data_IF_033879854185
#
_entry.id   IF_033879854185
#
_cell.length_a   1.000
_cell.length_b   1.000
_cell.length_c   1.000
_cell.angle_alpha   90.00
_cell.angle_beta   90.00
_cell.angle_gamma   90.00
#
_symmetry.space_group_name_H-M   'P 1'
#
loop_
_entity.id
_entity.type
_entity.pdbx_description
1 polymer ?
#
# COMPACT_ATOMS: atom_id res chain seq x y z
N UNK A 1 35.56 34.17 49.54
CA UNK A 1 33.75 32.63 49.50
C UNK A 1 33.42 33.15 48.20
N UNK A 2 33.09 34.57 48.08
CA UNK A 2 32.27 34.88 46.56
C UNK A 2 31.96 34.21 45.42
N UNK A 3 33.41 33.11 45.21
CA UNK A 3 33.71 32.68 43.63
C UNK A 3 33.41 31.61 43.56
N UNK A 4 32.87 30.73 44.83
CA UNK A 4 32.19 29.52 44.69
C UNK A 4 30.62 29.48 44.40
N UNK A 5 30.08 30.51 45.03
CA UNK A 5 28.73 30.73 44.60
C UNK A 5 27.95 31.19 43.32
N UNK A 6 29.11 31.77 42.75
CA UNK A 6 29.01 32.80 41.41
C UNK A 6 29.37 31.55 40.17
N UNK A 7 30.03 30.22 40.52
CA UNK A 7 30.81 29.12 40.18
C UNK A 7 29.19 28.54 40.28
N UNK A 8 28.95 28.40 41.00
CA UNK A 8 27.92 27.42 41.62
C UNK A 8 26.39 27.76 40.82
N UNK A 9 26.12 28.92 40.56
CA UNK A 9 24.81 29.93 39.54
C UNK A 9 25.18 29.69 38.21
N UNK A 10 26.74 29.89 37.56
CA UNK A 10 26.57 29.29 36.34
C UNK A 10 26.39 28.33 35.61
N UNK A 11 27.37 27.41 36.34
CA UNK A 11 26.86 25.93 36.38
C UNK A 11 24.85 25.83 36.57
N UNK A 12 24.53 25.87 37.80
CA UNK A 12 23.04 25.82 37.39
C UNK A 12 22.41 26.20 36.52
N UNK A 13 22.77 27.42 36.13
CA UNK A 13 22.08 27.74 34.75
C UNK A 13 22.21 27.22 33.79
N UNK A 14 23.73 26.80 33.75
CA UNK A 14 24.10 25.96 32.16
C UNK A 14 23.56 24.47 32.34
N UNK A 15 23.40 24.18 33.61
CA UNK A 15 21.71 22.75 33.71
C UNK A 15 20.68 22.81 33.35
N UNK A 16 20.23 24.47 33.92
CA UNK A 16 18.62 24.63 33.49
C UNK A 16 18.49 24.93 31.58
N UNK A 17 19.29 25.60 31.23
CA UNK A 17 19.54 25.40 29.45
C UNK A 17 19.80 23.99 28.57
N UNK A 18 20.99 23.24 29.22
CA UNK A 18 20.57 21.68 28.86
C UNK A 18 19.72 21.29 29.07
N UNK A 19 18.99 21.45 30.47
CA UNK A 19 17.05 21.16 30.58
C UNK A 19 16.34 21.04 29.61
N UNK A 20 16.59 22.54 29.20
CA UNK A 20 15.63 22.80 27.58
C UNK A 20 15.90 22.52 26.61
N UNK A 21 17.24 22.50 26.44
CA UNK A 21 17.46 21.45 25.03
C UNK A 21 17.11 20.07 25.23
N UNK A 22 17.55 19.43 26.13
CA UNK A 22 16.74 17.76 25.93
C UNK A 22 15.41 17.89 25.87
N UNK A 23 14.67 18.93 26.65
CA UNK A 23 13.03 18.67 26.28
C UNK A 23 12.72 19.24 24.86
N UNK A 24 13.58 20.20 24.42
CA UNK A 24 13.34 20.37 23.01
C UNK A 24 13.45 19.26 21.91
N UNK A 25 14.52 18.10 22.31
CA UNK A 25 14.92 16.94 21.65
C UNK A 25 14.20 16.46 21.88
N UNK A 26 13.50 15.73 23.15
CA UNK A 26 12.34 14.50 23.35
C UNK A 26 10.89 15.43 22.20
N UNK A 27 10.47 16.24 22.31
CA UNK A 27 9.69 16.76 21.57
C UNK A 27 10.01 16.50 19.94
N UNK A 28 10.72 16.43 19.41
CA UNK A 28 11.58 16.70 18.16
C UNK A 28 11.22 15.04 18.17
N UNK A 29 12.18 14.46 18.73
CA UNK A 29 12.15 12.71 18.85
C UNK A 29 10.52 12.10 18.43
N UNK A 30 9.81 12.34 19.70
CA UNK A 30 8.20 12.13 19.39
C UNK A 30 7.76 13.16 18.20
N UNK A 31 7.94 13.90 17.46
CA UNK A 31 7.25 14.38 16.06
C UNK A 31 7.88 13.41 15.01
N UNK A 32 8.83 13.09 14.78
CA UNK A 32 9.74 12.32 14.09
C UNK A 32 9.03 10.89 14.67
N UNK A 33 9.16 9.87 15.63
CA UNK A 33 8.60 9.13 15.80
C UNK A 33 6.81 9.01 15.24
N UNK A 34 6.04 9.98 15.63
CA UNK A 34 4.45 9.88 15.02
C UNK A 34 4.62 10.07 13.27
N UNK A 35 6.03 10.69 12.97
CA UNK A 35 5.36 10.86 11.50
C UNK A 35 5.98 9.74 10.72
N UNK A 36 6.85 8.90 11.33
CA UNK A 36 7.28 7.65 10.74
C UNK A 36 6.41 6.29 11.35
N UNK A 37 5.74 6.50 12.42
CA UNK A 37 4.75 5.50 12.55
C UNK A 37 3.31 5.93 11.62
N UNK A 38 2.94 6.90 11.47
CA UNK A 38 2.04 7.45 10.80
C UNK A 38 2.28 7.19 8.97
N UNK A 39 3.70 7.60 8.38
CA UNK A 39 4.13 6.75 7.19
C UNK A 39 4.16 5.35 7.09
N UNK A 40 4.54 4.62 8.11
CA UNK A 40 4.07 3.16 8.29
C UNK A 40 3.06 2.57 8.00
N UNK A 41 1.95 2.71 8.90
CA UNK A 41 0.89 2.94 8.80
C UNK A 41 0.18 3.44 7.06
N UNK A 42 0.40 4.44 6.51
CA UNK A 42 0.27 4.68 5.50
C UNK A 42 0.58 3.32 4.08
N UNK A 43 1.94 3.15 4.80
CA UNK A 43 2.57 1.92 3.60
C UNK A 43 1.91 0.49 3.93
N UNK A 44 1.67 0.41 4.88
CA UNK A 44 1.22 -1.25 4.94
C UNK A 44 -0.54 -1.08 4.64
N UNK A 45 -1.27 0.06 4.86
CA UNK A 45 -2.54 0.33 4.30
C UNK A 45 -2.85 0.29 2.36
N UNK A 46 -1.17 1.04 2.11
CA UNK A 46 -1.05 1.04 0.62
C UNK A 46 -0.82 -0.96 0.15
N UNK A 47 -0.13 -1.49 0.93
CA UNK A 47 -0.11 -2.96 0.45
C UNK A 47 -1.02 -3.72 1.15
N UNK A 48 -2.65 -3.30 0.96
CA UNK A 48 -3.26 -4.41 1.48
C UNK A 48 -4.10 -4.88 -0.06
N UNK A 49 -3.98 -3.86 -0.73
CA UNK A 49 -4.50 -4.75 -2.35
C UNK A 49 -3.70 -5.76 -2.63
N UNK A 50 -2.16 -5.49 -2.27
CA UNK A 50 -1.44 -6.49 -2.48
C UNK A 50 -1.37 -8.07 -1.94
N UNK A 51 -1.91 -7.86 -0.12
CA UNK A 51 -2.50 -9.10 0.12
C UNK A 51 -3.86 -9.71 -0.20
N UNK A 52 -4.89 -8.45 -0.82
CA UNK A 52 -5.99 -9.49 -1.34
C UNK A 52 -5.39 -10.04 -2.52
N UNK A 53 -4.91 -9.35 -3.28
CA UNK A 53 -4.22 -10.41 -4.96
C UNK A 53 -3.81 -11.41 -4.93
N UNK A 54 -2.55 -11.68 -3.60
CA UNK A 54 -2.17 -12.89 -2.93
C UNK A 54 -3.01 -13.92 -2.43
N UNK A 55 -3.87 -13.80 -1.58
CA UNK A 55 -5.12 -14.42 -1.32
C UNK A 55 -6.07 -15.24 -2.53
N UNK A 56 -6.16 -14.32 -3.33
CA UNK A 56 -7.49 -14.45 -4.43
C UNK A 56 -6.35 -15.51 -5.51
N UNK A 57 -4.85 -14.99 -5.70
CA UNK A 57 -3.83 -16.07 -6.89
C UNK A 57 -4.40 -17.68 -6.12
N UNK A 58 -4.23 -17.38 -4.65
CA UNK A 58 -4.06 -18.53 -4.24
C UNK A 58 -5.97 -19.20 -3.87
N UNK A 59 -6.10 -18.99 -4.83
CA UNK A 59 -7.51 -19.28 -5.01
C UNK A 59 -9.07 -19.00 -3.75
N UNK A 60 -8.79 -17.99 -3.39
CA UNK A 60 -9.91 -17.45 -2.79
C UNK A 60 -10.80 -16.51 -3.66
N UNK A 61 -12.20 -16.20 -3.49
CA UNK A 61 -13.08 -15.21 -4.21
C UNK A 61 -12.19 -13.66 -3.18
N UNK A 62 -12.90 -12.72 -4.24
CA UNK A 62 -12.32 -11.37 -3.64
C UNK A 62 -12.96 -11.05 -2.10
N UNK A 63 -14.31 -11.84 -2.32
CA UNK A 63 -15.19 -11.63 -0.68
C UNK A 63 -14.42 -12.02 0.14
N UNK A 64 -14.27 -13.15 -0.48
CA UNK A 64 -13.21 -14.03 0.74
C UNK A 64 -12.06 -13.75 1.59
N UNK A 65 -11.34 -13.05 0.17
CA UNK A 65 -10.13 -12.63 0.73
C UNK A 65 -10.30 -10.59 1.63
N UNK A 66 -10.98 -10.38 1.30
CA UNK A 66 -11.32 -9.09 1.95
C UNK A 66 -12.07 -9.72 3.10
N UNK A 67 -12.54 -10.26 3.57
CA UNK A 67 -13.12 -11.04 4.57
C UNK A 67 -12.42 -11.57 5.59
N UNK A 68 -11.24 -12.66 4.67
CA UNK A 68 -10.21 -13.05 5.66
C UNK A 68 -9.52 -11.66 6.01
N UNK A 69 -8.80 -10.43 5.16
CA UNK A 69 -7.77 -9.77 5.74
C UNK A 69 -8.89 -8.83 6.96
N UNK A 70 -10.35 -8.63 6.61
CA UNK A 70 -10.93 -7.93 8.04
C UNK A 70 -10.78 -8.57 9.28
N UNK A 71 -10.64 -9.79 9.00
CA UNK A 71 -10.83 -11.20 10.59
C UNK A 71 -9.38 -10.41 11.03
N UNK A 72 -8.71 -11.14 9.81
CA UNK A 72 -7.36 -11.29 10.60
C UNK A 72 -6.63 -9.62 11.13
N UNK A 73 -7.38 -8.76 10.25
CA UNK A 73 -6.50 -7.17 11.42
C UNK A 73 -7.95 -6.49 12.33
N UNK A 74 -8.76 -7.40 12.75
CA UNK A 74 -10.10 -6.81 13.45
C UNK A 74 -10.71 -5.59 13.23
N UNK A 75 -10.90 -5.61 11.50
CA UNK A 75 -11.82 -4.58 10.89
C UNK A 75 -12.55 -4.68 10.25
N UNK A 76 -13.29 -3.88 9.72
CA UNK A 76 -14.63 -3.76 8.75
C UNK A 76 -14.37 -4.74 7.67
N UNK A 77 -15.19 -5.30 6.39
CA UNK A 77 -15.27 -5.48 4.79
C UNK A 77 -14.68 -4.60 4.18
N UNK A 78 -15.61 -3.17 4.85
CA UNK A 78 -16.43 -2.31 3.77
C UNK A 78 -15.03 -1.43 3.92
N UNK A 79 -14.28 -1.21 5.12
CA UNK A 79 -12.81 -0.75 5.12
C UNK A 79 -11.86 -1.36 4.43
N UNK A 80 -11.46 -2.73 4.52
CA UNK A 80 -10.74 -3.18 3.54
C UNK A 80 -11.00 -2.48 1.90
N UNK A 81 -12.39 -3.00 2.00
CA UNK A 81 -12.90 -2.80 0.40
C UNK A 81 -12.50 -0.93 -0.12
N UNK A 82 -13.03 -0.13 0.62
CA UNK A 82 -12.42 1.17 1.18
C UNK A 82 -11.01 1.55 0.31
N UNK A 83 -10.00 0.91 0.56
CA UNK A 83 -8.82 0.63 0.86
C UNK A 83 -8.27 0.14 -0.47
N UNK A 84 -8.96 -1.05 -1.07
CA UNK A 84 -8.54 -2.04 -2.33
C UNK A 84 -9.15 -0.83 -3.22
N UNK A 85 -10.53 0.01 -2.95
CA UNK A 85 -10.93 0.35 -4.04
C UNK A 85 -9.72 1.97 -4.30
N UNK A 86 -9.21 2.74 -3.85
CA UNK A 86 -8.80 3.37 -2.95
C UNK A 86 -7.13 3.10 -4.09
N UNK A 87 -6.57 2.04 -4.14
CA UNK A 87 -5.56 1.59 -4.46
C UNK A 87 -5.75 1.39 -6.14
N UNK A 88 -6.94 0.59 -6.60
CA UNK A 88 -7.24 0.44 -7.56
C UNK A 88 -7.18 2.14 -8.44
N UNK A 89 -7.88 3.22 -7.29
CA UNK A 89 -7.94 4.36 -8.29
C UNK A 89 -6.29 5.39 -8.21
N UNK A 90 -5.55 4.88 -7.52
CA UNK A 90 -3.97 5.54 -7.16
C UNK A 90 -3.00 4.92 -7.76
N UNK A 91 -3.09 3.67 -8.09
CA UNK A 91 -2.34 2.38 -8.28
C UNK A 91 -2.00 1.99 -9.63
N UNK A 92 -1.22 2.34 -10.66
CA UNK A 92 -1.48 1.37 -11.91
C UNK A 92 -0.99 0.08 -11.68
N UNK A 93 -0.06 -0.26 -11.04
CA UNK A 93 0.15 -2.03 -10.53
C UNK A 93 -0.85 -2.63 -9.81
N UNK A 94 -1.89 -2.26 -9.46
CA UNK A 94 -2.97 -2.76 -9.27
C UNK A 94 -3.97 -3.22 -9.57
N UNK A 95 -4.17 -2.26 -10.58
CA UNK A 95 -5.31 -1.70 -11.65
C UNK A 95 -4.39 -2.86 -13.18
N UNK A 96 -3.45 -2.84 -13.22
CA UNK A 96 -3.18 -4.15 -14.05
C UNK A 96 -2.84 -5.58 -13.73
N UNK A 97 -3.06 -5.45 -11.94
CA UNK A 97 -2.88 -7.20 -11.79
C UNK A 97 -4.10 -7.50 -11.83
N UNK A 98 -5.29 -6.91 -11.42
CA UNK A 98 -6.65 -6.81 -12.09
C UNK A 98 -7.07 -7.24 -13.81
N UNK A 99 -6.55 -6.49 -14.46
CA UNK A 99 -6.59 -6.61 -15.74
C UNK A 99 -5.85 -8.11 -16.36
N UNK A 100 -4.88 -7.93 -16.13
CA UNK A 100 -3.84 -9.42 -16.21
C UNK A 100 -4.27 -10.58 -15.70
N UNK A 101 -5.31 -10.87 -14.41
CA UNK A 101 -6.07 -11.83 -14.02
C UNK A 101 -6.98 -11.80 -14.90
N UNK A 102 -7.90 -10.95 -15.30
CA UNK A 102 -9.42 -10.87 -15.91
C UNK A 102 -8.76 -11.54 -17.35
N UNK A 103 -7.77 -10.91 -17.89
CA UNK A 103 -7.03 -11.56 -19.26
C UNK A 103 -6.82 -13.15 -19.38
N UNK A 104 -6.24 -13.33 -18.55
CA UNK A 104 -6.10 -14.85 -18.07
C UNK A 104 -7.18 -16.12 -17.59
N UNK A 105 -8.45 -15.06 -17.25
CA UNK A 105 -9.56 -15.78 -17.18
C UNK A 105 -10.27 -16.30 -18.25
N UNK A 106 -10.22 -15.02 -19.00
CA UNK A 106 -11.51 -14.79 -20.49
C UNK A 106 -10.56 -15.99 -21.26
N UNK A 107 -8.73 -15.86 -21.21
CA UNK A 107 -8.11 -16.90 -22.22
C UNK A 107 -8.57 -18.12 -21.84
N UNK A 108 -8.27 -18.86 -20.62
CA UNK A 108 -8.97 -19.88 -19.86
C UNK A 108 -10.27 -20.22 -20.13
N UNK A 109 -11.18 -19.40 -20.23
CA UNK A 109 -12.82 -19.61 -21.03
C UNK A 109 -12.62 -19.78 -22.88
N UNK A 110 -11.70 -19.52 -23.19
CA UNK A 110 -11.21 -19.93 -24.81
C UNK A 110 -11.40 -18.59 -25.15
N UNK A 111 -11.96 -17.41 -24.87
CA UNK A 111 -12.11 -16.16 -25.48
C UNK A 111 -10.84 -15.82 -26.24
N UNK A 112 -11.03 -15.56 -27.95
CA UNK A 112 -10.06 -15.04 -28.42
C UNK A 112 -9.59 -13.62 -27.91
N UNK A 113 -7.62 -13.21 -28.00
CA UNK A 113 -7.35 -12.26 -27.90
C UNK A 113 -8.10 -11.36 -28.49
N UNK A 114 -8.92 -10.78 -29.81
CA UNK A 114 -9.52 -10.05 -30.14
C UNK A 114 -10.86 -9.68 -29.26
N UNK A 115 -11.32 -10.57 -28.86
CA UNK A 115 -12.90 -10.38 -28.00
C UNK A 115 -12.26 -10.37 -26.74
N UNK A 116 -11.38 -10.44 -25.95
CA UNK A 116 -10.63 -10.36 -24.94
C UNK A 116 -10.07 -8.58 -24.82
N UNK A 117 -9.27 -8.07 -25.84
CA UNK A 117 -9.05 -6.79 -26.07
C UNK A 117 -10.38 -6.18 -26.34
N UNK A 118 -11.34 -6.46 -26.14
CA UNK A 118 -12.80 -5.16 -26.50
C UNK A 118 -13.51 -5.48 -25.34
N UNK A 119 -13.10 -6.31 -24.27
CA UNK A 119 -14.26 -7.01 -23.14
C UNK A 119 -14.13 -5.84 -22.06
N UNK A 120 -15.59 -5.64 -21.82
CA UNK A 120 -16.11 -4.52 -20.79
C UNK A 120 -14.99 -4.52 -19.59
N UNK A 121 -15.00 -6.06 -18.68
CA UNK A 121 -14.37 -5.88 -17.75
C UNK A 121 -12.53 -5.07 -17.83
N UNK A 122 -11.96 -5.72 -18.96
CA UNK A 122 -10.87 -5.51 -19.68
C UNK A 122 -10.25 -4.30 -20.05
N UNK A 123 -11.58 -3.26 -20.52
CA UNK A 123 -11.60 -2.32 -20.69
C UNK A 123 -11.91 -1.15 -19.40
N UNK A 124 -12.54 -1.53 -18.72
CA UNK A 124 -12.36 -1.07 -17.42
C UNK A 124 -10.89 -0.84 -16.61
N UNK A 125 -10.47 -1.76 -16.52
CA UNK A 125 -9.08 -1.95 -15.88
C UNK A 125 -8.08 -1.49 -16.25
N UNK A 126 -8.34 -1.44 -17.97
CA UNK A 126 -6.83 -0.58 -18.78
C UNK A 126 -7.22 0.66 -18.55
N UNK A 127 -8.33 1.35 -18.71
CA UNK A 127 -8.56 2.51 -19.21
C UNK A 127 -8.88 2.95 -20.40
N UNK A 128 -9.55 1.80 -21.19
CA UNK A 128 -9.54 2.09 -22.78
C UNK A 128 -9.42 0.42 -23.32
N UNK A 129 -10.03 0.52 -24.41
CA UNK A 129 -9.26 -0.91 -25.02
C UNK A 129 -8.26 -1.37 -25.62
N UNK A 130 -7.97 -2.60 -25.24
CA UNK A 130 -6.52 -3.49 -25.58
C UNK A 130 -6.53 -3.37 -27.01
N UNK A 131 -4.71 -3.44 -27.44
CA UNK A 131 -4.51 -3.94 -28.55
C UNK A 131 -4.84 -5.51 -28.58
N UNK A 132 -4.92 -6.20 -29.40
CA UNK A 132 -4.88 -7.80 -29.42
C UNK A 132 -3.17 -8.04 -29.41
N UNK A 133 -2.73 -7.42 -29.87
CA UNK A 133 -1.47 -7.64 -30.08
C UNK A 133 -0.59 -7.98 -28.18
N UNK A 134 -1.28 -6.80 -27.31
CA UNK A 134 -0.89 -6.52 -26.29
C UNK A 134 -1.05 -7.76 -25.21
N UNK A 135 -2.44 -7.96 -25.53
CA UNK A 135 -2.85 -9.54 -24.97
C UNK A 135 -2.10 -10.49 -24.71
N UNK A 136 -2.18 -10.67 -26.10
CA UNK A 136 -1.20 -12.11 -26.62
C UNK A 136 0.35 -11.99 -25.88
N UNK A 137 1.15 -10.88 -25.91
CA UNK A 137 2.32 -10.44 -24.78
C UNK A 137 2.14 -10.62 -23.50
N UNK A 138 0.78 -9.77 -22.83
CA UNK A 138 0.71 -10.40 -21.54
C UNK A 138 0.29 -12.15 -21.17
N UNK A 139 -0.43 -12.31 -22.49
CA UNK A 139 -0.64 -14.04 -21.64
C UNK A 139 0.85 -14.62 -21.89
N UNK A 140 1.64 -14.48 -23.20
CA UNK A 140 2.71 -15.30 -23.45
C UNK A 140 3.84 -15.02 -22.10
N UNK A 141 3.68 -13.64 -21.22
CA UNK A 141 4.53 -12.93 -20.19
C UNK A 141 4.01 -14.15 -18.89
N UNK A 142 2.84 -14.41 -18.91
CA UNK A 142 1.78 -15.11 -17.56
C UNK A 142 2.36 -16.18 -17.49
N UNK A 143 2.45 -17.05 -19.00
CA UNK A 143 2.77 -18.69 -19.46
C UNK A 143 4.13 -18.69 -19.17
N UNK A 144 4.96 -17.66 -18.90
CA UNK A 144 6.63 -17.90 -18.96
C UNK A 144 6.71 -18.15 -20.50
N UNK A 145 6.27 -17.97 -21.34
CA UNK A 145 6.80 -18.36 -22.77
C UNK A 145 7.38 -16.94 -23.54
N UNK A 146 8.90 -17.07 -23.06
CA UNK A 146 9.55 -15.97 -23.91
C UNK A 146 9.52 -16.21 -25.47
#
# INVERSE_FOLDING_TARGET
MLGYETRARVLEASAAVLEQEISALRRDAARLRARADHKKQQRELQEIWKTVAELIAGGLTEGNAVASIAARRGTTEAQIQHWVDWALKNRTSARRWYRDREIMRLAALGHTNKEIARHPAVDRWNGGALHEKSVSRIISRKLGRR
#
